data_IF_185203733181
#
_entry.id   IF_185203733181
#
_cell.length_a   1.000
_cell.length_b   1.000
_cell.length_c   1.000
_cell.angle_alpha   90.00
_cell.angle_beta   90.00
_cell.angle_gamma   90.00
#
_symmetry.space_group_name_H-M   'P 1'
#
loop_
_entity.id
_entity.type
_entity.pdbx_description
1 polymer ?
#
# COMPACT_ATOMS: atom_id res chain seq x y z
N UNK A 1 -51.80 -3.82 -12.22
CA UNK A 1 -50.35 -4.53 -13.19
C UNK A 1 -49.90 -3.14 -13.46
N UNK A 2 -50.00 -2.42 -14.45
CA UNK A 2 -49.42 -1.04 -15.21
C UNK A 2 -48.64 -0.48 -13.67
N UNK A 3 -49.08 0.01 -12.77
CA UNK A 3 -48.79 0.87 -11.46
C UNK A 3 -47.29 0.57 -10.64
N UNK A 4 -47.91 -1.28 -10.59
CA UNK A 4 -46.83 -2.19 -9.99
C UNK A 4 -45.03 -2.02 -10.22
N UNK A 5 -45.34 -1.90 -11.79
CA UNK A 5 -44.24 -1.81 -13.04
C UNK A 5 -43.53 -0.61 -12.71
N UNK A 6 -44.14 0.31 -12.48
CA UNK A 6 -43.71 1.66 -12.61
C UNK A 6 -43.12 1.63 -11.51
N UNK A 7 -43.55 1.80 -10.40
CA UNK A 7 -43.44 1.51 -8.93
C UNK A 7 -41.97 0.74 -9.08
N UNK A 8 -41.75 -0.62 -9.46
CA UNK A 8 -40.67 -1.38 -9.54
C UNK A 8 -39.33 -1.05 -10.21
N UNK A 9 -39.92 -0.22 -11.44
CA UNK A 9 -38.84 0.56 -12.39
C UNK A 9 -37.96 1.76 -11.66
N UNK A 10 -39.25 2.47 -10.86
CA UNK A 10 -38.39 3.82 -10.08
C UNK A 10 -37.42 3.36 -8.97
N UNK A 11 -37.88 2.12 -8.61
CA UNK A 11 -36.62 1.63 -7.38
C UNK A 11 -35.56 0.89 -7.34
N UNK A 12 -35.82 0.10 -8.82
CA UNK A 12 -34.27 -0.43 -9.45
C UNK A 12 -33.46 1.18 -9.56
N UNK A 13 -34.13 1.92 -10.49
CA UNK A 13 -33.22 3.17 -11.12
C UNK A 13 -33.17 3.98 -9.78
N UNK A 14 -33.13 4.11 -9.19
CA UNK A 14 -32.95 4.90 -7.47
C UNK A 14 -31.79 3.86 -7.00
N UNK A 15 -31.70 2.44 -6.34
CA UNK A 15 -31.03 1.46 -6.37
C UNK A 15 -29.90 1.42 -7.31
N UNK A 16 -30.10 1.31 -8.56
CA UNK A 16 -28.49 1.64 -9.35
C UNK A 16 -27.95 2.72 -9.14
N UNK A 17 -28.74 3.76 -8.79
CA UNK A 17 -28.13 5.52 -8.88
C UNK A 17 -27.33 5.26 -7.82
N UNK A 18 -27.81 4.94 -6.52
CA UNK A 18 -26.90 4.50 -5.43
C UNK A 18 -26.09 4.01 -5.35
N UNK A 19 -25.65 2.70 -6.19
CA UNK A 19 -25.17 2.52 -6.24
C UNK A 19 -23.82 3.01 -6.94
N UNK A 20 -23.99 3.49 -7.96
CA UNK A 20 -23.33 4.35 -9.01
C UNK A 20 -22.66 5.50 -8.05
N UNK A 21 -23.30 6.07 -7.23
CA UNK A 21 -22.60 7.29 -5.89
C UNK A 21 -21.57 6.56 -5.32
N UNK A 22 -21.64 5.55 -5.08
CA UNK A 22 -21.03 5.23 -3.96
C UNK A 22 -19.94 4.66 -4.44
N UNK A 23 -19.46 4.14 -5.73
CA UNK A 23 -18.72 3.52 -6.52
C UNK A 23 -17.84 4.68 -6.82
N UNK A 24 -18.08 6.05 -7.37
CA UNK A 24 -17.35 7.20 -7.65
C UNK A 24 -17.17 7.82 -6.45
N UNK A 25 -18.00 8.20 -4.87
CA UNK A 25 -17.13 8.14 -3.82
C UNK A 25 -16.31 7.47 -3.82
N UNK A 26 -16.25 6.47 -3.39
CA UNK A 26 -15.11 5.35 -3.24
C UNK A 26 -13.90 5.63 -4.08
N UNK A 27 -13.98 6.00 -5.42
CA UNK A 27 -12.87 5.83 -6.16
C UNK A 27 -12.71 7.41 -5.97
N UNK A 28 -13.25 8.58 -5.65
CA UNK A 28 -12.50 9.72 -4.97
C UNK A 28 -11.87 9.84 -3.63
N UNK A 29 -12.43 8.82 -2.89
CA UNK A 29 -12.00 9.01 -1.73
C UNK A 29 -10.39 7.98 -1.91
N UNK A 30 -10.38 7.19 -2.57
CA UNK A 30 -8.65 6.89 -3.10
C UNK A 30 -7.96 7.53 -3.74
N UNK A 31 -8.51 8.29 -4.70
CA UNK A 31 -7.57 9.21 -5.64
C UNK A 31 -7.54 10.61 -4.23
N UNK A 32 -8.33 11.21 -3.77
CA UNK A 32 -7.91 11.92 -2.36
C UNK A 32 -6.87 11.59 -1.70
N UNK A 33 -6.72 9.97 -1.41
CA UNK A 33 -5.95 9.62 -0.14
C UNK A 33 -6.18 9.52 1.19
N UNK A 34 -7.57 9.42 0.95
CA UNK A 34 -8.84 9.10 2.17
C UNK A 34 -8.91 7.82 2.87
N UNK A 35 -8.42 6.71 1.70
CA UNK A 35 -8.88 5.47 1.82
C UNK A 35 -7.47 4.90 0.83
N UNK A 36 -6.97 4.01 2.16
CA UNK A 36 -5.58 3.31 1.26
C UNK A 36 -5.77 2.32 -0.32
N UNK A 37 -4.84 2.16 -1.02
CA UNK A 37 -5.18 1.49 -2.32
C UNK A 37 -4.76 -0.01 -1.66
N UNK A 38 -5.53 -0.73 -2.01
CA UNK A 38 -5.43 -1.87 -2.25
C UNK A 38 -3.94 -2.91 -2.85
N UNK A 39 -3.63 -1.89 -3.86
CA UNK A 39 -2.43 -2.20 -4.61
C UNK A 39 -1.10 -1.32 -4.40
N UNK A 40 0.10 -1.96 -4.88
CA UNK A 40 1.56 -1.29 -4.53
C UNK A 40 1.23 -0.15 -5.41
N UNK A 41 1.54 1.05 -5.19
CA UNK A 41 1.66 2.35 -5.86
C UNK A 41 2.80 2.63 -5.59
N UNK A 42 3.13 3.51 -7.53
CA UNK A 42 4.70 4.17 -7.50
C UNK A 42 4.60 5.38 -6.71
N UNK A 43 5.74 5.58 -5.93
CA UNK A 43 5.59 7.10 -5.38
C UNK A 43 5.19 8.70 -6.29
N UNK A 44 5.48 8.42 -7.41
CA UNK A 44 5.00 9.00 -8.18
C UNK A 44 3.69 9.36 -8.42
N UNK A 45 2.70 8.76 -8.36
CA UNK A 45 1.47 8.41 -8.28
C UNK A 45 0.41 8.52 -6.83
N UNK A 46 1.47 8.59 -5.80
CA UNK A 46 0.49 8.81 -4.77
C UNK A 46 0.23 10.36 -4.37
N UNK A 47 -1.10 10.31 -3.89
CA UNK A 47 -1.31 11.76 -3.31
C UNK A 47 -0.49 11.98 -2.62
N UNK A 48 -0.62 13.58 -3.25
CA UNK A 48 0.34 13.95 -1.97
C UNK A 48 0.07 14.79 -0.12
N UNK A 49 -1.21 14.60 -0.09
CA UNK A 49 -1.86 14.00 1.29
C UNK A 49 -0.68 12.37 1.72
N UNK A 50 -1.30 11.43 1.21
CA UNK A 50 -0.46 9.85 1.35
C UNK A 50 1.18 10.29 1.44
N UNK A 51 1.49 11.06 0.48
CA UNK A 51 3.50 11.38 0.71
C UNK A 51 3.52 11.76 2.15
N UNK A 52 3.05 13.14 2.33
CA UNK A 52 3.22 14.03 3.38
C UNK A 52 2.68 12.65 5.09
N UNK A 53 1.65 12.43 5.08
CA UNK A 53 1.05 11.11 6.00
C UNK A 53 2.46 10.26 6.08
N UNK A 54 2.93 9.66 5.03
CA UNK A 54 4.03 8.31 5.01
C UNK A 54 4.97 9.12 5.75
N UNK A 55 5.62 10.35 5.10
CA UNK A 55 6.65 10.71 5.25
C UNK A 55 6.94 11.51 6.88
N UNK A 56 5.50 12.13 7.77
CA UNK A 56 5.50 12.20 8.45
C UNK A 56 5.28 11.19 10.03
N UNK A 57 4.86 10.01 9.20
CA UNK A 57 5.03 8.60 9.90
C UNK A 57 6.36 7.71 10.31
N UNK A 58 6.81 7.83 9.14
CA UNK A 58 8.35 6.98 9.06
C UNK A 58 9.57 7.98 9.01
N UNK A 59 9.17 9.03 9.67
CA UNK A 59 10.22 10.14 9.51
C UNK A 59 10.92 10.06 8.94
N UNK A 60 10.85 11.08 7.85
CA UNK A 60 12.08 10.47 6.16
C UNK A 60 12.53 11.82 6.93
N UNK A 61 14.07 11.47 6.38
CA UNK A 61 15.49 12.07 6.48
C UNK A 61 15.03 13.35 5.16
N UNK A 62 15.92 14.54 4.93
CA UNK A 62 15.51 15.06 4.33
C UNK A 62 15.88 14.79 2.95
N UNK A 63 14.72 15.05 2.20
CA UNK A 63 15.29 15.08 0.67
C UNK A 63 15.08 13.44 0.13
N UNK A 64 14.79 12.63 1.46
CA UNK A 64 14.18 11.18 0.96
C UNK A 64 13.05 11.41 0.20
N UNK A 65 12.50 10.25 -0.55
CA UNK A 65 11.54 10.02 -2.08
C UNK A 65 10.95 8.33 -1.73
N UNK A 66 9.77 8.77 -1.55
CA UNK A 66 9.25 7.09 -1.78
C UNK A 66 8.88 6.97 -3.67
N UNK A 67 9.70 5.47 -3.72
CA UNK A 67 9.53 4.81 -5.06
C UNK A 67 8.95 3.97 -5.00
N UNK A 68 7.95 2.92 -3.94
CA UNK A 68 6.55 2.54 -4.14
C UNK A 68 6.55 2.30 -2.56
N UNK A 69 4.81 2.23 -2.61
CA UNK A 69 3.87 2.28 -1.02
C UNK A 69 3.17 1.31 -1.12
N UNK A 70 2.76 0.60 0.07
CA UNK A 70 1.57 -0.48 -0.08
C UNK A 70 0.97 -0.23 1.59
N UNK A 71 -0.38 -0.73 1.84
CA UNK A 71 -1.17 -0.49 3.07
C UNK A 71 -2.15 -1.50 2.96
N UNK A 72 -2.04 -1.99 3.75
CA UNK A 72 -3.49 -3.12 4.00
C UNK A 72 -4.31 -2.26 4.89
N UNK A 73 -4.21 -1.66 5.27
CA UNK A 73 -5.04 -0.67 6.37
C UNK A 73 -6.18 -0.34 5.86
N UNK A 74 -7.32 0.36 6.03
CA UNK A 74 -8.34 0.81 5.41
C UNK A 74 -7.95 2.52 5.10
N UNK A 75 -6.62 2.78 5.92
CA UNK A 75 -6.53 4.25 5.56
C UNK A 75 -4.84 4.83 5.64
N UNK A 76 -4.24 5.61 5.00
CA UNK A 76 -2.65 5.15 4.62
C UNK A 76 -1.98 5.45 6.28
N UNK A 77 -2.63 5.70 6.86
CA UNK A 77 -1.78 5.95 8.15
C UNK A 77 -2.14 4.75 9.31
N UNK A 78 -2.71 3.82 8.91
CA UNK A 78 -3.07 2.79 9.65
C UNK A 78 -1.79 1.68 9.66
N UNK A 79 -1.20 1.27 8.46
CA UNK A 79 0.10 0.49 8.27
C UNK A 79 0.60 1.07 6.86
N UNK A 80 1.79 0.68 6.83
CA UNK A 80 2.47 1.37 5.34
C UNK A 80 3.65 0.30 5.32
N UNK A 81 4.06 -0.33 3.91
CA UNK A 81 5.20 -0.81 3.41
C UNK A 81 5.96 -0.13 2.44
N UNK A 82 6.57 0.59 2.52
CA UNK A 82 7.94 1.60 2.15
C UNK A 82 8.86 1.04 1.14
N UNK A 83 9.03 1.00 0.22
CA UNK A 83 10.53 1.48 -0.74
C UNK A 83 11.01 2.79 -0.78
N UNK A 84 11.90 3.78 -0.05
CA UNK A 84 11.79 4.77 -0.50
C UNK A 84 13.42 4.70 -1.56
N UNK A 85 13.98 6.10 -1.81
CA UNK A 85 15.23 5.87 -2.18
C UNK A 85 16.32 5.75 -1.36
N UNK A 86 16.60 5.59 -0.12
CA UNK A 86 17.63 5.07 0.71
C UNK A 86 17.29 4.10 1.60
N UNK A 87 15.80 3.45 1.96
CA UNK A 87 15.90 2.60 3.07
C UNK A 87 14.18 1.96 2.70
N UNK A 88 14.20 0.77 3.39
CA UNK A 88 12.95 -0.08 3.05
C UNK A 88 12.49 0.32 4.63
N UNK A 89 11.04 0.51 4.84
CA UNK A 89 10.52 0.94 5.53
C UNK A 89 9.02 0.05 6.54
N UNK A 90 8.71 -0.39 7.27
CA UNK A 90 7.39 -1.13 7.59
C UNK A 90 6.49 -0.49 8.65
N UNK A 91 5.79 0.55 9.09
CA UNK A 91 5.28 0.98 10.35
C UNK A 91 3.84 0.70 9.95
N UNK A 92 3.30 0.68 11.74
CA UNK A 92 1.95 0.43 11.77
C UNK A 92 1.71 1.24 13.08
N UNK A 93 0.28 1.76 12.51
CA UNK A 93 -0.05 2.85 13.81
C UNK A 93 -1.76 2.63 14.12
N UNK A 94 -2.34 1.60 14.84
CA UNK A 94 -3.63 1.33 14.99
C UNK A 94 -3.85 2.38 16.50
N UNK A 95 -3.31 3.42 16.60
CA UNK A 95 -4.19 4.43 17.69
C UNK A 95 -3.45 3.75 18.86
N UNK A 96 -3.26 2.14 19.38
CA UNK A 96 -3.09 1.73 20.56
C UNK A 96 -1.34 1.60 20.86
N UNK A 97 -0.68 1.11 19.75
CA UNK A 97 0.26 0.62 19.18
C UNK A 97 1.04 1.00 17.79
N UNK A 98 2.01 2.08 17.98
CA UNK A 98 2.68 2.71 17.17
C UNK A 98 4.06 2.17 17.17
N UNK A 99 4.49 1.53 16.08
CA UNK A 99 6.10 1.61 15.73
C UNK A 99 6.44 1.79 14.74
N UNK A 100 7.87 1.65 13.99
CA UNK A 100 8.11 1.88 13.02
C UNK A 100 9.65 1.25 12.60
N UNK A 101 10.02 0.27 11.65
CA UNK A 101 11.25 -0.33 11.42
C UNK A 101 11.42 0.02 9.93
N UNK A 102 12.84 0.05 9.90
CA UNK A 102 13.50 0.29 8.67
C UNK A 102 14.71 -0.11 8.68
N UNK A 103 15.37 -0.54 7.35
CA UNK A 103 16.60 -0.85 7.15
C UNK A 103 17.52 -0.38 5.55
N UNK A 104 18.40 0.57 5.91
CA UNK A 104 18.83 1.28 4.99
C UNK A 104 19.45 0.47 3.76
N UNK A 105 19.22 0.85 2.83
CA UNK A 105 19.36 -0.11 1.45
C UNK A 105 20.57 -0.58 1.13
N UNK A 106 21.66 0.37 1.66
CA UNK A 106 23.39 -0.07 1.79
C UNK A 106 23.50 -0.95 2.50
N UNK A 107 22.74 -1.61 3.83
CA UNK A 107 22.89 -2.65 4.60
C UNK A 107 22.14 -3.72 4.20
N UNK A 108 21.16 -3.78 3.21
CA UNK A 108 20.37 -5.03 2.62
C UNK A 108 21.64 -5.84 1.89
N UNK A 109 21.24 -7.45 2.63
CA UNK A 109 22.17 -8.50 2.19
C UNK A 109 21.11 -9.50 1.16
N UNK A 110 20.13 -9.43 1.63
CA UNK A 110 18.97 -10.20 1.06
C UNK A 110 17.67 -10.00 1.01
N UNK A 111 17.03 -10.35 0.03
CA UNK A 111 15.38 -10.00 -0.26
C UNK A 111 14.69 -11.01 -0.80
N UNK A 112 13.73 -11.33 -0.15
CA UNK A 112 12.69 -12.64 -0.87
C UNK A 112 11.78 -12.85 -0.61
N UNK A 113 10.84 -13.43 -0.75
CA UNK A 113 9.34 -14.12 -0.24
C UNK A 113 9.77 -15.05 0.76
N UNK A 114 9.15 -14.97 1.92
CA UNK A 114 8.69 -16.03 2.95
C UNK A 114 7.52 -16.68 2.59
N UNK A 115 6.43 -16.06 2.33
CA UNK A 115 5.30 -16.60 1.70
C UNK A 115 5.13 -15.76 0.63
N UNK A 116 4.66 -16.60 -0.51
CA UNK A 116 3.48 -15.83 -1.84
C UNK A 116 2.12 -15.55 -1.04
N UNK A 117 1.70 -14.76 -1.12
CA UNK A 117 0.07 -14.46 -0.89
C UNK A 117 -0.57 -14.89 -2.36
N UNK A 118 -1.95 -14.07 -2.71
CA UNK A 118 -2.78 -14.35 -3.55
C UNK A 118 -3.95 -13.09 -3.74
N UNK A 119 -4.95 -13.42 -4.09
CA UNK A 119 -5.71 -11.94 -4.28
C UNK A 119 -6.15 -11.72 -2.99
N UNK A 120 -6.00 -12.75 -1.38
CA UNK A 120 -7.07 -12.55 -0.87
C UNK A 120 -6.14 -12.36 0.57
N UNK A 121 -4.69 -12.83 0.40
CA UNK A 121 -3.74 -12.78 1.24
C UNK A 121 -2.84 -11.50 0.67
N UNK A 122 -1.97 -11.20 1.92
CA UNK A 122 -0.60 -10.47 1.02
C UNK A 122 0.38 -11.39 1.19
N UNK A 123 1.29 -11.01 0.34
CA UNK A 123 2.91 -12.24 0.28
C UNK A 123 3.48 -11.16 1.43
N UNK A 124 4.40 -12.06 2.09
CA UNK A 124 5.56 -11.70 3.03
C UNK A 124 6.84 -11.88 2.19
N UNK A 125 7.33 -10.66 2.52
CA UNK A 125 8.61 -10.54 1.75
C UNK A 125 9.48 -9.94 3.22
N UNK A 126 10.95 -11.31 3.35
CA UNK A 126 11.74 -10.78 4.20
C UNK A 126 13.00 -10.05 3.97
N UNK A 127 13.68 -8.54 4.37
CA UNK A 127 14.49 -8.11 4.32
C UNK A 127 15.56 -8.01 5.18
N UNK A 128 16.99 -9.06 5.05
CA UNK A 128 18.27 -8.77 5.68
C UNK A 128 19.04 -8.19 5.55
N UNK A 129 19.31 -7.56 6.34
CA UNK A 129 20.64 -6.90 6.37
C UNK A 129 21.65 -7.59 6.74
N UNK A 130 23.13 -7.14 6.47
CA UNK A 130 24.15 -7.95 6.45
C UNK A 130 24.92 -8.25 8.03
N UNK A 131 24.26 -7.82 8.75
CA UNK A 131 24.14 -7.46 10.41
C UNK A 131 23.34 -8.80 11.40
N UNK A 132 22.97 -9.53 10.25
CA UNK A 132 21.71 -10.52 10.38
C UNK A 132 19.98 -10.07 11.31
N UNK A 133 20.24 -8.39 11.55
CA UNK A 133 18.52 -7.90 11.58
C UNK A 133 17.87 -8.07 9.98
N UNK A 134 16.75 -8.27 10.20
CA UNK A 134 15.58 -8.43 9.28
C UNK A 134 14.17 -7.67 9.60
N UNK A 135 13.38 -7.54 8.49
CA UNK A 135 12.89 -6.75 8.35
C UNK A 135 11.57 -7.75 7.57
N UNK A 136 10.31 -7.78 8.07
CA UNK A 136 9.32 -8.66 7.58
C UNK A 136 8.52 -7.28 6.44
N UNK A 137 7.74 -7.33 5.49
CA UNK A 137 6.75 -6.57 4.40
C UNK A 137 5.59 -7.79 4.77
N UNK A 138 4.41 -7.03 4.58
CA UNK A 138 3.01 -7.10 3.75
C UNK A 138 2.80 -6.64 2.80
N UNK A 139 2.77 -7.66 1.48
CA UNK A 139 2.62 -6.89 0.51
C UNK A 139 1.65 -7.39 -0.29
N UNK A 140 0.59 -6.51 -1.10
CA UNK A 140 -0.46 -7.34 -1.95
C UNK A 140 -0.25 -7.77 -3.25
N UNK A 141 -0.25 -8.80 -3.50
CA UNK A 141 -0.25 -9.38 -4.85
C UNK A 141 -0.80 -8.97 -5.86
N UNK A 142 -1.90 -7.84 -5.26
CA UNK A 142 -2.74 -7.69 -7.00
C UNK A 142 -2.11 -7.09 -7.87
N UNK A 143 -2.31 -7.39 -9.21
CA UNK A 143 -1.39 -6.61 -10.34
C UNK A 143 0.46 -7.03 -9.75
N UNK A 144 0.58 -8.22 -9.89
CA UNK A 144 2.16 -8.45 -9.67
C UNK A 144 2.94 -7.21 -8.44
N UNK A 145 1.74 -6.36 -7.59
CA UNK A 145 2.48 -6.10 -6.72
C UNK A 145 3.39 -6.58 -6.21
N UNK A 146 3.24 -7.30 -5.53
CA UNK A 146 4.67 -7.99 -4.19
C UNK A 146 5.76 -8.38 -5.25
N UNK A 147 5.48 -8.87 -6.11
CA UNK A 147 7.17 -8.78 -6.85
C UNK A 147 7.78 -7.54 -7.53
N UNK A 148 6.55 -6.87 -8.13
CA UNK A 148 7.45 -5.21 -8.24
C UNK A 148 8.07 -4.90 -7.34
N UNK A 149 7.29 -5.10 -6.10
CA UNK A 149 7.96 -4.24 -4.61
C UNK A 149 9.24 -5.08 -4.55
N UNK A 150 9.47 -6.46 -4.81
CA UNK A 150 10.33 -7.14 -4.31
C UNK A 150 11.77 -6.63 -5.36
N UNK A 151 11.25 -6.61 -6.00
CA UNK A 151 12.35 -6.45 -7.67
C UNK A 151 12.72 -5.18 -7.45
N UNK A 152 11.94 -4.16 -6.53
CA UNK A 152 12.44 -2.58 -6.68
C UNK A 152 13.22 -2.57 -5.59
N UNK A 153 13.19 -3.73 -4.53
CA UNK A 153 13.85 -3.42 -3.60
C UNK A 153 15.60 -3.82 -4.02
N UNK A 154 15.76 -5.38 -4.50
CA UNK A 154 16.75 -5.65 -5.17
C UNK A 154 17.63 -4.87 -5.75
N UNK A 155 17.08 -4.38 -6.98
CA UNK A 155 17.76 -3.15 -7.51
C UNK A 155 18.44 -2.03 -6.90
N UNK A 156 17.16 -1.78 -6.16
CA UNK A 156 17.46 -0.35 -5.35
C UNK A 156 19.00 -1.04 -4.26
N UNK A 157 18.84 -2.65 -3.78
CA UNK A 157 19.99 -2.57 -2.83
C UNK A 157 21.29 -3.41 -3.39
N UNK A 158 21.15 -3.08 -4.94
CA UNK A 158 22.10 -3.70 -5.98
C UNK A 158 22.40 -5.57 -5.95
N UNK A 159 21.48 -6.03 -5.48
CA UNK A 159 20.95 -7.32 -5.44
C UNK A 159 21.25 -8.42 -6.60
N UNK A 160 20.80 -8.03 -7.41
CA UNK A 160 20.77 -8.50 -9.37
C UNK A 160 22.19 -8.48 -10.03
N UNK A 161 22.90 -8.18 -9.70
CA UNK A 161 24.12 -8.41 -9.92
C UNK A 161 24.88 -9.78 -9.95
#
# INVERSE_FOLDING_TARGET
>A
MRRFLKIAGVLFAVAVGLVFALVLAAGVAIQTGHVANTRVVAGNKLPSRVTKLVADRAEFFPGERIRFFYSAAMTPGGDGNVLTDRRVISYVDDGSDAWCEWLMLEDIAAAEFAFRGDFFEDSEIVVAASDGTSLTLYVGAEADGDERFLDAIREAAGLDE
#
